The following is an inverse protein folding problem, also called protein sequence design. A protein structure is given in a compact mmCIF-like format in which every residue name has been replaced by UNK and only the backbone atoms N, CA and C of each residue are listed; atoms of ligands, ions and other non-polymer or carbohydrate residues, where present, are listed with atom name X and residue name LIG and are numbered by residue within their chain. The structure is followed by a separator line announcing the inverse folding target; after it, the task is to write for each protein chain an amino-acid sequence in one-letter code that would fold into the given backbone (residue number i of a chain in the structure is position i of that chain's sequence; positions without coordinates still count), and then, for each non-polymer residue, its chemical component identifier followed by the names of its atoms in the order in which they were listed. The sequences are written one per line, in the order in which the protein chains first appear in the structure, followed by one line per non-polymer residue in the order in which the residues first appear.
data_IF_995519595182
#
_entry.id   IF_995519595182
#
_cell.length_a   1.000
_cell.length_b   1.000
_cell.length_c   1.000
_cell.angle_alpha   90.00
_cell.angle_beta   90.00
_cell.angle_gamma   90.00
#
_symmetry.space_group_name_H-M   'P 1'
#
loop_
_entity.id
_entity.type
_entity.pdbx_description
1 polymer ?
#
# COMPACT_ATOMS: atom_id res chain seq x y z
N UNK A 1 23.13 18.99 6.98
CA UNK A 1 23.24 17.55 7.73
C UNK A 1 23.45 16.12 7.00
N UNK A 2 24.11 15.68 6.49
CA UNK A 2 23.65 13.67 6.31
C UNK A 2 22.91 13.24 7.49
N UNK A 3 21.60 12.95 6.94
CA UNK A 3 20.84 12.59 8.20
C UNK A 3 21.41 11.09 8.22
N UNK A 4 21.52 10.67 9.48
CA UNK A 4 22.28 9.36 9.80
C UNK A 4 20.97 8.39 9.05
N UNK A 5 21.82 7.23 8.37
CA UNK A 5 21.49 5.88 7.43
C UNK A 5 20.52 5.34 8.35
N UNK A 6 19.37 5.32 8.51
CA UNK A 6 18.47 4.80 9.03
C UNK A 6 18.52 2.85 8.57
N UNK A 7 18.69 1.90 9.58
CA UNK A 7 19.22 0.75 9.09
C UNK A 7 18.11 -0.18 9.78
N UNK A 8 17.67 -1.30 9.46
CA UNK A 8 16.21 -1.54 10.05
C UNK A 8 17.23 -3.10 11.22
N UNK A 9 18.77 -3.06 11.26
CA UNK A 9 19.61 -3.60 12.00
C UNK A 9 19.88 -2.64 13.43
N UNK A 10 19.10 -1.25 13.47
CA UNK A 10 19.64 -0.33 14.37
C UNK A 10 18.50 -0.30 15.63
N UNK A 11 17.48 -1.39 15.23
CA UNK A 11 16.31 -1.06 16.19
C UNK A 11 15.89 -3.05 16.53
N UNK A 12 16.01 -3.17 17.54
CA UNK A 12 15.29 -4.25 18.05
C UNK A 12 13.69 -4.68 17.63
N UNK A 13 13.89 -6.01 17.50
CA UNK A 13 12.23 -6.38 16.85
C UNK A 13 11.42 -6.87 18.07
N UNK A 14 9.80 -6.71 18.17
CA UNK A 14 9.15 -7.43 18.78
C UNK A 14 7.71 -8.27 17.88
N UNK A 15 7.53 -9.48 19.22
CA UNK A 15 6.11 -9.57 18.27
C UNK A 15 5.00 -9.40 18.64
N UNK A 16 3.82 -8.78 18.15
CA UNK A 16 2.82 -8.20 17.77
C UNK A 16 1.46 -9.43 17.68
N UNK A 17 0.33 -9.16 18.07
CA UNK A 17 -1.11 -10.04 17.34
C UNK A 17 -1.69 -9.01 16.83
N UNK A 18 -2.05 -8.86 15.65
CA UNK A 18 -2.70 -8.53 14.47
C UNK A 18 -3.77 -7.67 15.09
N UNK A 19 -4.68 -8.31 16.03
CA UNK A 19 -5.77 -7.63 16.91
C UNK A 19 -5.08 -6.83 17.79
N UNK A 20 -3.91 -6.79 18.07
CA UNK A 20 -3.36 -5.69 18.98
C UNK A 20 -3.19 -4.05 18.38
N UNK A 21 -2.31 -4.70 17.03
CA UNK A 21 -2.52 -3.30 16.53
C UNK A 21 -2.98 -2.24 15.47
N UNK A 22 -4.42 -3.38 15.13
CA UNK A 22 -5.11 -2.55 14.79
C UNK A 22 -6.66 -2.55 15.59
N UNK A 23 -7.28 -1.40 15.05
CA UNK A 23 -8.65 -1.43 16.20
C UNK A 23 -9.55 -2.49 15.73
N UNK A 24 -9.49 -2.60 14.43
CA UNK A 24 -10.70 -3.89 13.94
C UNK A 24 -10.13 -4.33 12.60
N UNK A 25 -10.83 -5.82 12.69
CA UNK A 25 -11.05 -6.02 11.12
C UNK A 25 -12.36 -6.01 10.49
N UNK A 26 -12.58 -5.27 9.41
CA UNK A 26 -13.74 -5.62 8.90
C UNK A 26 -13.69 -5.84 7.57
N UNK A 27 -14.85 -6.40 7.19
CA UNK A 27 -14.83 -7.29 5.43
C UNK A 27 -15.95 -6.38 4.90
N UNK A 28 -15.65 -6.37 4.25
CA UNK A 28 -16.70 -5.90 2.30
C UNK A 28 -17.85 -6.95 2.42
N UNK A 29 -18.49 -6.50 1.26
CA UNK A 29 -19.71 -7.29 0.58
C UNK A 29 -19.73 -7.75 -0.90
N UNK A 30 -20.44 -8.84 -0.33
CA UNK A 30 -20.76 -9.62 -2.01
C UNK A 30 -21.40 -8.79 -2.74
N UNK A 31 -20.47 -9.04 -3.88
CA UNK A 31 -21.20 -7.71 -5.18
C UNK A 31 -21.17 -8.71 -6.68
N UNK A 32 -21.94 -9.14 -7.41
CA UNK A 32 -21.68 -9.84 -8.68
C UNK A 32 -21.16 -8.61 -9.70
N UNK A 33 -20.19 -9.20 -10.18
CA UNK A 33 -20.03 -8.34 -11.65
C UNK A 33 -21.41 -7.55 -12.36
N UNK A 34 -22.53 -8.49 -12.51
CA UNK A 34 -23.82 -7.85 -13.42
C UNK A 34 -24.35 -6.91 -12.50
N UNK A 35 -23.95 -7.11 -10.94
CA UNK A 35 -24.88 -6.23 -10.18
C UNK A 35 -23.82 -4.51 -9.64
N UNK A 36 -23.19 -4.79 -10.53
CA UNK A 36 -21.97 -3.69 -10.16
C UNK A 36 -22.78 -2.12 -11.33
N UNK A 37 -22.40 -1.37 -10.46
CA UNK A 37 -23.15 0.05 -11.72
C UNK A 37 -21.74 0.88 -11.55
N UNK A 38 -21.45 0.93 -12.63
CA UNK A 38 -20.07 2.27 -13.33
C UNK A 38 -19.77 3.16 -12.53
N UNK A 39 -18.89 3.81 -11.84
CA UNK A 39 -18.49 4.76 -11.10
C UNK A 39 -17.19 4.74 -10.98
N UNK A 40 -16.38 5.77 -10.05
CA UNK A 40 -15.33 6.00 -9.23
C UNK A 40 -14.65 5.82 -8.59
N UNK A 41 -15.34 4.70 -7.85
CA UNK A 41 -15.08 4.15 -6.38
C UNK A 41 -14.48 2.97 -6.49
N UNK A 42 -13.02 3.17 -6.33
CA UNK A 42 -12.27 1.67 -6.58
C UNK A 42 -12.87 0.05 -5.85
N UNK A 43 -13.41 -0.62 -6.61
CA UNK A 43 -13.93 -1.92 -5.57
C UNK A 43 -12.40 -3.02 -5.61
N UNK A 44 -12.06 -3.29 -5.04
CA UNK A 44 -11.14 -4.19 -4.32
C UNK A 44 -11.50 -5.59 -3.86
N UNK A 45 -11.39 -6.46 -4.88
CA UNK A 45 -11.08 -8.25 -4.72
C UNK A 45 -9.93 -8.39 -4.75
N UNK A 46 -9.73 -9.80 -4.42
CA UNK A 46 -8.80 -10.90 -4.55
C UNK A 46 -7.98 -10.43 -5.33
N UNK A 47 -6.34 -10.44 -5.19
CA UNK A 47 -5.91 -10.50 -6.89
C UNK A 47 -4.77 -10.07 -6.03
N UNK A 48 -3.41 -9.89 -7.21
CA UNK A 48 -1.91 -9.62 -6.75
C UNK A 48 -1.94 -8.31 -7.63
N UNK A 49 -1.94 -8.46 -8.64
CA UNK A 49 -2.21 -6.63 -8.98
C UNK A 49 -3.03 -5.88 -8.95
N UNK A 50 -2.39 -4.54 -9.09
CA UNK A 50 -3.50 -3.04 -9.35
C UNK A 50 -3.90 -2.69 -8.00
N UNK A 51 -3.31 -3.10 -6.63
CA UNK A 51 -3.58 -3.26 -5.23
C UNK A 51 -4.87 -3.60 -5.03
N UNK A 52 -4.91 -4.94 -5.93
CA UNK A 52 -6.89 -5.69 -6.07
C UNK A 52 -7.60 -4.99 -6.50
N UNK A 53 -7.43 -3.50 -7.21
CA UNK A 53 -8.57 -2.60 -8.20
C UNK A 53 -9.07 -3.80 -9.29
N UNK A 54 -10.04 -3.95 -9.03
CA UNK A 54 -11.10 -5.07 -10.15
C UNK A 54 -11.87 -3.98 -11.26
N UNK A 55 -12.55 -2.97 -10.64
CA UNK A 55 -13.52 -2.78 -11.20
C UNK A 55 -13.52 -1.05 -10.37
N UNK A 56 -14.09 -0.07 -11.35
CA UNK A 56 -14.80 1.08 -9.98
C UNK A 56 -16.47 1.16 -10.47
N UNK A 57 -16.91 1.69 -9.21
CA UNK A 57 -18.71 1.42 -9.10
C UNK A 57 -18.92 2.72 -7.66
N UNK A 58 -20.13 2.70 -8.43
CA UNK A 58 -21.17 3.64 -7.58
C UNK A 58 -22.13 3.49 -6.45
N UNK A 59 -22.50 1.66 -6.24
CA UNK A 59 -22.77 1.22 -5.60
C UNK A 59 -23.04 1.54 -4.10
N UNK A 60 -24.12 2.41 -3.65
CA UNK A 60 -24.65 3.27 -2.63
C UNK A 60 -24.20 1.91 -1.62
N UNK A 61 -25.21 1.16 -1.73
CA UNK A 61 -25.21 -0.01 -1.18
C UNK A 61 -24.00 -0.73 -0.14
N UNK A 62 -22.88 -0.79 -0.86
CA UNK A 62 -21.43 -1.15 -0.90
C UNK A 62 -20.97 0.11 0.30
N UNK A 63 -20.54 -0.76 1.77
CA UNK A 63 -19.83 0.23 2.33
C UNK A 63 -18.39 0.92 1.53
N UNK A 64 -18.27 2.32 2.19
CA UNK A 64 -17.03 2.88 2.26
C UNK A 64 -15.83 2.74 3.06
N UNK A 65 -15.08 2.50 2.38
CA UNK A 65 -13.30 2.68 3.58
C UNK A 65 -12.58 4.04 3.09
N UNK A 66 -11.71 4.09 4.38
CA UNK A 66 -10.68 4.92 3.76
C UNK A 66 -9.75 5.70 5.38
N UNK A 67 -8.51 5.79 4.89
CA UNK A 67 -7.67 5.10 4.64
C UNK A 67 -7.49 3.61 5.47
N UNK A 68 -6.97 2.56 4.75
CA UNK A 68 -6.73 1.05 5.79
C UNK A 68 -5.74 0.31 4.76
N UNK A 69 -5.53 -1.01 5.11
CA UNK A 69 -4.97 -1.75 4.68
C UNK A 69 -5.86 -2.71 4.23
N UNK A 70 -5.98 -3.43 2.87
CA UNK A 70 -6.88 -4.63 2.68
C UNK A 70 -5.95 -5.84 2.70
N UNK A 71 -6.15 -6.87 2.99
CA UNK A 71 -5.70 -8.31 3.07
C UNK A 71 -6.69 -9.35 2.79
N UNK A 72 -6.52 -10.01 1.04
CA UNK A 72 -7.60 -11.25 0.34
C UNK A 72 -7.22 -12.51 1.49
N UNK A 73 -7.67 -13.63 0.53
CA UNK A 73 -8.43 -14.76 1.53
C UNK A 73 -6.38 -15.58 1.01
N UNK A 74 -5.77 -14.96 0.29
CA UNK A 74 -4.22 -15.27 0.16
C UNK A 74 -2.79 -14.50 0.87
N UNK A 75 -3.82 -13.31 2.03
CA UNK A 75 -2.36 -12.82 2.53
C UNK A 75 -2.02 -12.03 0.63
N UNK A 76 -2.35 -11.83 0.04
CA UNK A 76 -2.24 -10.05 -0.45
C UNK A 76 -2.70 -8.95 0.04
N UNK A 77 -1.39 -8.28 0.88
CA UNK A 77 -1.57 -7.14 1.89
C UNK A 77 -1.66 -5.62 0.19
N UNK A 78 -2.75 -4.81 0.78
CA UNK A 78 -2.07 -3.66 -0.20
C UNK A 78 -2.80 -2.28 0.78
N UNK A 79 -1.73 -1.41 1.25
CA UNK A 79 -2.59 -0.16 1.35
C UNK A 79 -3.45 1.04 0.34
N UNK A 80 -4.55 0.70 1.06
CA UNK A 80 -5.43 1.96 0.28
C UNK A 80 -5.74 3.61 0.91
N UNK A 81 -5.04 4.43 0.44
CA UNK A 81 -4.75 5.70 1.12
C UNK A 81 -5.71 6.73 0.02
N UNK A 82 -7.01 5.69 -0.57
CA UNK A 82 -8.09 6.93 -1.01
C UNK A 82 -9.39 5.78 -0.74
N UNK A 83 -10.62 6.60 -1.22
CA UNK A 83 -12.12 6.39 -0.65
C UNK A 83 -12.23 4.72 -1.44
N UNK A 84 -12.19 4.06 -1.08
CA UNK A 84 -12.50 2.30 -1.94
C UNK A 84 -13.96 1.55 -1.22
N UNK A 85 -14.50 0.60 -1.68
CA UNK A 85 -15.39 -0.56 -1.51
C UNK A 85 -14.50 -1.97 -1.74
N UNK A 86 -15.36 -3.08 -1.06
CA UNK A 86 -14.22 -4.45 -1.33
C UNK A 86 -15.29 -5.14 -1.15
N UNK A 87 -15.27 -6.56 -1.49
CA UNK A 87 -15.85 -7.50 -1.55
C UNK A 87 -15.48 -8.28 -0.60
N UNK A 88 -16.72 -9.69 -0.42
CA UNK A 88 -16.67 -10.33 0.85
C UNK A 88 -15.60 -10.97 1.30
N UNK A 89 -14.46 -11.24 0.60
CA UNK A 89 -13.09 -11.97 0.62
C UNK A 89 -12.18 -10.65 1.27
N UNK A 90 -12.07 -9.57 1.05
CA UNK A 90 -11.16 -8.93 1.67
C UNK A 90 -11.67 -8.38 2.91
N UNK A 91 -10.50 -8.67 4.03
CA UNK A 91 -10.27 -8.21 5.04
C UNK A 91 -9.61 -6.79 5.00
N UNK A 92 -10.45 -6.05 5.90
CA UNK A 92 -9.97 -4.87 5.93
C UNK A 92 -9.64 -4.36 7.80
N UNK A 93 -8.12 -3.85 7.59
CA UNK A 93 -7.64 -3.75 9.00
C UNK A 93 -7.12 -2.12 8.79
N UNK A 94 -8.01 -1.63 9.80
CA UNK A 94 -7.71 -0.13 10.33
C UNK A 94 -6.65 0.09 11.63
N UNK A 95 -6.08 1.72 11.68
CA UNK A 95 -5.06 1.93 12.12
C UNK A 95 -6.00 2.58 13.07
N UNK A 96 -5.59 2.73 14.39
CA UNK A 96 -6.23 3.81 15.59
C UNK A 96 -5.84 5.19 14.68
N UNK A 97 -6.75 6.17 15.10
CA UNK A 97 -6.17 7.53 14.20
C UNK A 97 -4.88 8.07 15.37
N UNK A 98 -4.18 7.34 16.68
CA UNK A 98 -3.16 8.00 16.90
C UNK A 98 -2.02 7.77 16.31
N UNK A 99 -2.05 6.14 15.22
CA UNK A 99 -0.72 5.94 14.70
C UNK A 99 -1.34 5.99 13.36
N UNK A 100 -2.43 6.31 12.45
CA UNK A 100 -2.56 6.37 11.12
C UNK A 100 -2.17 7.75 10.31
N UNK A 101 -1.13 8.55 11.11
CA UNK A 101 -0.90 9.85 10.73
C UNK A 101 0.29 9.94 9.39
N UNK A 102 0.55 8.95 9.03
CA UNK A 102 1.34 8.58 7.97
C UNK A 102 1.47 7.46 7.36
N UNK A 103 0.86 7.60 6.05
CA UNK A 103 1.13 6.46 4.32
C UNK A 103 2.09 5.46 4.95
N UNK A 104 3.27 6.16 5.50
CA UNK A 104 4.18 5.28 5.49
C UNK A 104 4.41 4.13 6.49
N UNK A 105 3.71 4.49 7.30
CA UNK A 105 3.12 3.41 8.47
C UNK A 105 2.43 2.20 7.53
N UNK A 106 1.31 2.57 7.39
CA UNK A 106 0.83 1.58 6.35
C UNK A 106 1.80 0.32 5.17
N UNK A 107 2.56 1.65 4.60
CA UNK A 107 3.76 0.84 3.46
C UNK A 107 4.55 -0.21 4.43
N UNK A 108 5.07 0.37 5.17
CA UNK A 108 5.78 -0.99 6.53
C UNK A 108 4.78 -1.81 7.05
N UNK A 109 3.67 -1.84 7.23
CA UNK A 109 2.60 -3.04 7.76
C UNK A 109 2.35 -3.29 6.41
N UNK A 110 2.18 -3.33 5.70
CA UNK A 110 2.19 -3.80 4.10
C UNK A 110 2.95 -4.94 4.34
N UNK A 111 3.80 -4.67 4.07
CA UNK A 111 5.11 -5.57 3.99
C UNK A 111 5.41 -6.77 5.10
N UNK A 112 5.22 -6.16 6.18
CA UNK A 112 4.74 -7.01 7.35
C UNK A 112 3.93 -7.91 7.04
N UNK A 113 2.81 -7.98 6.62
CA UNK A 113 2.01 -8.56 6.41
C UNK A 113 2.05 -9.52 5.11
N UNK A 114 2.34 -8.69 4.33
CA UNK A 114 2.72 -9.57 3.09
C UNK A 114 3.95 -11.32 3.16
N UNK A 115 4.36 -11.25 4.04
CA UNK A 115 4.93 -12.34 5.19
C UNK A 115 4.06 -13.23 5.68
N UNK A 116 2.80 -13.34 5.76
CA UNK A 116 1.84 -14.04 5.91
C UNK A 116 1.23 -15.34 4.70
N UNK A 117 1.69 -14.65 3.26
CA UNK A 117 1.65 -15.73 1.69
C UNK A 117 2.26 -17.11 2.09
N UNK A 118 3.56 -16.89 2.83
CA UNK A 118 4.15 -18.00 3.07
C UNK A 118 3.37 -19.39 3.85
N UNK A 119 2.67 -18.95 4.74
CA UNK A 119 1.71 -19.57 5.86
C UNK A 119 0.16 -19.98 4.94
N UNK A 120 -0.54 -19.27 4.45
CA UNK A 120 -1.76 -19.77 3.61
C UNK A 120 -1.94 -19.33 2.22
N UNK A 121 -2.97 -20.23 1.61
CA UNK A 121 -2.85 -21.15 0.52
C UNK A 121 -4.34 -21.36 0.35
N UNK A 122 -4.68 -22.04 -1.03
CA UNK A 122 -6.11 -22.15 -1.32
C UNK A 122 -6.61 -23.14 -0.48
N UNK A 123 -5.85 -24.39 0.09
CA UNK A 123 -6.64 -24.74 1.39
C UNK A 123 -6.72 -24.76 2.63
N UNK A 124 -6.28 -23.74 2.68
CA UNK A 124 -5.77 -22.68 4.24
C UNK A 124 -5.86 -21.47 3.67
N UNK A 125 -7.03 -20.67 3.48
CA UNK A 125 -7.25 -19.20 3.37
C UNK A 125 -7.07 -18.11 4.82
N UNK A 126 -7.24 -17.13 4.50
CA UNK A 126 -7.11 -16.29 5.70
C UNK A 126 -8.33 -15.47 5.62
N UNK A 127 -9.03 -15.40 7.15
CA UNK A 127 -9.87 -15.25 7.98
C UNK A 127 -9.93 -14.46 8.91
N UNK A 128 -10.89 -13.54 8.86
CA UNK A 128 -10.36 -12.83 10.41
C UNK A 128 -10.41 -13.32 11.79
N UNK A 129 -10.95 -14.49 11.80
CA UNK A 129 -10.44 -15.32 13.45
C UNK A 129 -9.41 -16.05 13.40
N UNK A 130 -8.41 -15.91 12.37
CA UNK A 130 -7.30 -16.58 12.11
C UNK A 130 -6.14 -15.45 11.96
N UNK A 131 -6.44 -14.25 11.45
CA UNK A 131 -5.76 -13.22 11.27
C UNK A 131 -5.34 -12.72 12.45
N UNK A 132 -6.45 -12.43 13.17
CA UNK A 132 -6.55 -11.78 14.54
C UNK A 132 -5.47 -12.27 16.02
N UNK A 133 -5.30 -13.72 15.55
CA UNK A 133 -3.98 -14.54 15.89
C UNK A 133 -3.12 -14.68 15.84
N UNK A 134 -2.53 -14.08 14.41
CA UNK A 134 -1.14 -13.93 13.74
C UNK A 134 -0.43 -12.64 14.39
N UNK A 135 0.69 -13.08 14.42
CA UNK A 135 1.99 -12.19 14.58
C UNK A 135 2.73 -11.44 14.12
N UNK A 136 3.11 -10.06 13.91
CA UNK A 136 3.41 -9.51 12.86
C UNK A 136 4.89 -9.50 13.94
N UNK A 137 6.11 -9.52 13.40
CA UNK A 137 7.05 -9.01 13.81
C UNK A 137 7.61 -6.94 13.89
N UNK A 138 7.74 -6.35 14.83
CA UNK A 138 7.57 -5.23 14.18
C UNK A 138 8.98 -4.11 15.06
N UNK A 139 9.70 -3.31 14.64
CA UNK A 139 10.49 -2.56 15.59
C UNK A 139 10.15 -1.84 16.88
N UNK A 140 10.81 -2.04 17.68
CA UNK A 140 10.26 -1.83 19.26
C UNK A 140 11.01 -0.19 19.95
N UNK A 141 10.63 0.79 20.10
CA UNK A 141 10.91 1.38 21.25
C UNK A 141 11.70 1.04 22.33
N UNK A 142 12.22 1.36 23.25
CA UNK A 142 12.76 1.20 24.74
C UNK A 142 11.94 0.59 25.87
N UNK A 143 10.41 1.35 25.23
CA UNK A 143 9.32 0.49 26.04
C UNK A 143 8.77 -0.43 25.98
N UNK A 144 9.26 -1.24 24.51
CA UNK A 144 8.33 -2.37 23.86
C UNK A 144 7.61 -2.33 23.15
N UNK A 145 7.57 -1.09 23.33
CA UNK A 145 5.59 -0.70 21.80
C UNK A 145 6.07 -0.49 20.79
N UNK A 146 5.51 -0.57 19.68
CA UNK A 146 5.89 -0.72 18.56
C UNK A 146 6.47 0.90 17.85
N UNK A 147 7.26 0.85 17.32
CA UNK A 147 8.25 2.04 17.33
C UNK A 147 7.56 2.46 15.72
N UNK A 148 6.52 3.50 15.61
CA UNK A 148 5.63 3.86 14.89
C UNK A 148 6.53 5.26 13.66
N UNK A 149 7.44 5.88 14.33
CA UNK A 149 8.41 7.16 13.79
C UNK A 149 9.07 6.09 13.01
N UNK A 150 10.13 5.37 13.81
CA UNK A 150 11.49 4.26 12.89
C UNK A 150 10.27 4.12 11.80
N UNK A 151 9.35 2.99 11.76
CA UNK A 151 8.84 2.81 10.61
C UNK A 151 8.04 3.94 9.30
N UNK A 152 7.93 4.60 9.79
CA UNK A 152 7.55 5.75 8.88
C UNK A 152 8.92 6.42 8.52
N UNK A 153 9.87 6.43 8.82
CA UNK A 153 10.91 7.58 8.63
C UNK A 153 12.00 6.80 7.72
N UNK A 154 12.07 5.52 7.98
CA UNK A 154 12.39 4.02 7.51
C UNK A 154 11.92 4.24 5.90
N UNK A 155 10.58 4.07 5.68
CA UNK A 155 9.86 3.85 4.52
C UNK A 155 9.72 5.68 3.79
N UNK A 156 9.99 6.52 4.50
CA UNK A 156 10.33 7.68 3.64
C UNK A 156 11.28 7.46 2.44
N UNK A 157 12.83 7.38 3.62
CA UNK A 157 13.78 7.53 2.96
C UNK A 157 13.50 5.82 2.23
N UNK A 158 13.65 4.92 2.18
CA UNK A 158 13.23 4.16 1.10
C UNK A 158 13.07 4.31 -0.39
N UNK A 159 11.59 4.93 -0.14
CA UNK A 159 10.81 5.60 -1.21
C UNK A 159 11.48 6.72 -1.85
N UNK A 160 12.52 7.57 -1.40
CA UNK A 160 13.49 8.79 -1.25
C UNK A 160 14.24 8.64 -2.26
N UNK A 161 15.10 6.87 -2.20
CA UNK A 161 16.10 6.96 -2.58
C UNK A 161 15.89 5.81 -3.92
N UNK A 162 15.13 5.06 -3.50
CA UNK A 162 14.21 4.61 -5.28
C UNK A 162 13.87 5.33 -6.12
N UNK A 163 13.14 6.59 -5.59
CA UNK A 163 12.63 7.75 -6.63
C UNK A 163 13.99 8.52 -7.22
N UNK A 164 15.32 8.60 -6.21
CA UNK A 164 15.99 9.56 -6.73
C UNK A 164 17.24 8.71 -7.64
N UNK A 165 17.09 7.36 -7.90
CA UNK A 165 17.54 6.50 -8.47
C UNK A 165 16.60 6.55 -9.81
N UNK A 166 15.64 6.37 -9.81
CA UNK A 166 14.65 6.97 -11.11
C UNK A 166 15.03 7.25 -11.54
N UNK A 167 14.87 8.97 -10.98
CA UNK A 167 15.21 10.20 -11.61
C UNK A 167 16.36 10.40 -12.16
N UNK A 168 17.67 10.01 -11.89
CA UNK A 168 18.85 9.94 -12.29
C UNK A 168 19.14 8.87 -13.53
N UNK A 169 18.82 7.84 -13.22
CA UNK A 169 18.69 7.08 -14.55
C UNK A 169 17.77 7.50 -15.76
N UNK A 170 16.60 8.29 -15.53
CA UNK A 170 16.13 8.90 -16.36
C UNK A 170 16.70 10.15 -17.14
N UNK A 171 17.26 10.97 -16.40
CA UNK A 171 17.92 12.09 -16.91
C UNK A 171 19.06 11.98 -17.46
N UNK A 172 19.79 10.42 -16.94
CA UNK A 172 21.02 10.12 -18.11
C UNK A 172 20.55 9.75 -19.48
N UNK A 173 19.59 9.01 -19.70
CA UNK A 173 18.43 8.77 -21.08
C UNK A 173 18.18 10.06 -21.62
N UNK A 174 17.69 11.13 -21.08
CA UNK A 174 17.28 12.31 -21.48
C UNK A 174 18.70 13.05 -22.28
N UNK A 175 19.89 12.99 -21.65
CA UNK A 175 21.03 13.23 -22.15
C UNK A 175 21.82 12.79 -23.47
N UNK A 176 21.60 11.31 -23.13
CA UNK A 176 22.02 10.62 -24.21
C UNK A 176 21.37 10.87 -25.16
N UNK A 177 19.85 10.97 -25.05
CA UNK A 177 18.86 10.88 -26.09
C UNK A 177 19.20 12.53 -26.87
N UNK A 178 20.15 13.64 -26.18
CA UNK A 178 20.03 14.76 -26.63
C UNK A 178 21.97 14.37 -27.56
N UNK A 179 22.30 14.01 -26.80
CA UNK A 179 23.89 14.10 -27.61
C UNK A 179 24.02 13.15 -28.73
N UNK A 180 22.91 12.16 -29.12
CA UNK A 180 22.76 11.28 -30.32
C UNK A 180 22.32 12.00 -31.35
N UNK A 181 21.83 12.90 -31.56
CA UNK A 181 21.21 13.75 -32.85
C UNK A 181 19.80 13.25 -33.67
N UNK A 182 18.84 12.88 -32.87
CA UNK A 182 17.57 12.87 -33.51
C UNK A 182 17.43 14.03 -34.06
N UNK A 183 17.22 14.37 -35.43
CA UNK A 183 17.39 15.19 -35.86
C UNK A 183 15.83 15.24 -36.29
N UNK A 184 14.52 16.08 -35.04
CA UNK A 184 13.46 16.64 -35.22
C UNK A 184 13.69 17.65 -35.12
N UNK A 185 12.96 18.50 -35.87
CA UNK A 185 12.98 19.70 -36.38
C UNK A 185 12.23 20.85 -35.05
N UNK A 186 13.03 21.45 -33.99
CA UNK A 186 12.33 21.78 -33.30
C UNK A 186 11.58 23.22 -33.13
N UNK A 187 11.15 23.48 -34.39
CA UNK A 187 10.29 24.26 -34.91
C UNK A 187 8.95 24.39 -34.52
N UNK A 188 8.54 23.11 -33.88
CA UNK A 188 7.26 22.42 -33.82
C UNK A 188 6.42 22.87 -32.54
N UNK A 189 7.42 22.64 -31.31
CA UNK A 189 6.68 22.86 -30.15
C UNK A 189 6.78 24.07 -29.86
N UNK A 190 5.65 24.84 -30.17
CA UNK A 190 5.42 26.39 -30.08
C UNK A 190 3.74 26.39 -30.83
N UNK A 191 3.20 25.31 -30.27
CA UNK A 191 1.29 25.59 -30.58
C UNK A 191 1.04 24.07 -29.65
N UNK A 192 0.69 24.01 -29.02
CA UNK A 192 -0.30 22.94 -28.05
C UNK A 192 -0.33 23.24 -26.82
N UNK A 193 0.20 24.17 -25.66
CA UNK A 193 -0.56 24.12 -23.88
C UNK A 193 -1.92 25.49 -24.40
N UNK A 194 -2.60 24.81 -24.60
CA UNK A 194 -4.22 24.96 -23.94
C UNK A 194 -5.07 23.82 -24.50
N UNK A 195 -5.76 23.27 -23.28
CA UNK A 195 -6.98 22.52 -23.07
C UNK A 195 -6.56 21.49 -23.24
N UNK A 196 -6.57 20.50 -22.19
CA UNK A 196 -7.66 20.44 -20.94
C UNK A 196 -6.36 20.02 -19.58
#
# INVERSE_FOLDING_TARGET
MMSKELKLTDREWGEFFVKDLFRGISRGSRLNQRDREEGDIPLITAGEEFNGISSFISNVAQREFCPAITLDMFANAFYQGYKFKCDDNISVLNLDNSVSQSKYIYLFLVVALSRLKEKYSYAKQVRPHRLTRERLLLPIQSDGTPDWEFMSAFMQRVEHETLSKAVAFFRLKECDNMLMGGGVNVALLHRRCSIY
#
